data_IF_923296514778
#
_entry.id   IF_923296514778
#
_cell.length_a   1.000
_cell.length_b   1.000
_cell.length_c   1.000
_cell.angle_alpha   90.00
_cell.angle_beta   90.00
_cell.angle_gamma   90.00
#
_symmetry.space_group_name_H-M   'P 1'
#
loop_
_entity.id
_entity.type
_entity.pdbx_description
1 polymer ?
#
# COMPACT_ATOMS: atom_id res chain seq x y z
N UNK A 1 -7.02 -3.02 -15.06
CA UNK A 1 -7.44 -2.27 -13.17
C UNK A 1 -6.04 -1.68 -12.97
N UNK A 2 -6.34 -0.47 -12.08
CA UNK A 2 -5.76 0.31 -11.63
C UNK A 2 -6.04 0.06 -9.93
N UNK A 3 -4.79 -0.44 -9.21
CA UNK A 3 -4.15 -0.69 -7.70
C UNK A 3 -3.71 0.42 -6.42
N UNK A 4 -3.85 0.65 -5.63
CA UNK A 4 -3.32 1.47 -5.37
C UNK A 4 -4.31 1.85 -3.48
N UNK A 5 -2.92 2.13 -2.84
CA UNK A 5 -3.32 2.76 -1.27
C UNK A 5 -3.53 4.18 -1.23
N UNK A 6 -4.63 4.73 -1.27
CA UNK A 6 -5.00 5.77 -0.61
C UNK A 6 -5.17 6.71 -1.74
N UNK A 7 -4.70 6.19 -3.27
CA UNK A 7 -5.11 6.77 -4.30
C UNK A 7 -5.84 7.62 -4.76
N UNK A 8 -7.30 7.00 -4.44
CA UNK A 8 -7.96 8.35 -4.66
C UNK A 8 -8.37 9.77 -4.24
N UNK A 9 -7.59 9.75 -2.92
CA UNK A 9 -7.50 10.98 -2.38
C UNK A 9 -6.21 11.84 -2.30
N UNK A 10 -5.10 10.97 -2.79
CA UNK A 10 -3.54 11.56 -3.09
C UNK A 10 -3.24 10.97 -4.51
N UNK A 11 -2.56 9.71 -4.78
CA UNK A 11 -1.99 10.21 -6.07
C UNK A 11 -2.56 10.43 -7.08
N UNK A 12 -3.80 10.03 -7.43
CA UNK A 12 -4.67 10.04 -8.66
C UNK A 12 -4.75 11.57 -9.10
N UNK A 13 -5.54 12.38 -7.56
CA UNK A 13 -5.45 13.92 -7.59
C UNK A 13 -4.46 14.88 -8.04
N UNK A 14 -3.22 14.53 -7.33
CA UNK A 14 -1.53 15.10 -7.82
C UNK A 14 -1.43 14.57 -9.28
N UNK A 15 -1.65 13.42 -9.80
CA UNK A 15 -1.07 13.30 -11.31
C UNK A 15 -1.97 13.79 -12.03
N UNK A 16 -3.13 13.91 -11.56
CA UNK A 16 -4.12 14.56 -12.76
C UNK A 16 -3.70 16.09 -12.49
N UNK A 17 -3.34 16.70 -11.95
CA UNK A 17 -2.91 17.88 -11.45
C UNK A 17 -1.58 18.39 -12.24
N UNK A 18 -0.68 17.22 -11.97
CA UNK A 18 0.64 17.73 -12.99
C UNK A 18 0.23 17.47 -14.34
N UNK A 19 -0.44 16.41 -14.95
CA UNK A 19 -0.69 16.27 -15.99
C UNK A 19 -2.05 15.97 -16.48
N UNK A 20 -3.31 17.49 -16.93
CA UNK A 20 -4.56 17.76 -17.03
C UNK A 20 -5.44 16.52 -17.60
N UNK A 21 -4.59 16.58 -18.64
CA UNK A 21 -4.55 15.47 -20.17
C UNK A 21 -5.00 14.00 -19.89
N UNK A 22 -4.16 13.12 -18.28
CA UNK A 22 -4.36 12.38 -18.12
C UNK A 22 -6.05 11.63 -18.21
N UNK A 23 -6.40 10.54 -18.27
CA UNK A 23 -7.67 10.42 -17.60
C UNK A 23 -7.24 8.42 -17.11
N UNK A 24 -8.06 8.70 -16.16
CA UNK A 24 -8.08 7.10 -15.33
C UNK A 24 -9.20 6.16 -15.75
N UNK A 25 -9.25 5.78 -16.75
CA UNK A 25 -10.76 5.09 -17.17
C UNK A 25 -10.60 3.62 -16.68
N UNK A 26 -9.73 2.83 -16.19
CA UNK A 26 -9.49 1.56 -15.77
C UNK A 26 -10.20 1.73 -14.70
N UNK A 27 -10.93 0.58 -14.11
CA UNK A 27 -11.67 0.63 -12.78
C UNK A 27 -10.59 0.39 -11.51
N UNK A 28 -10.73 1.26 -10.71
CA UNK A 28 -9.86 1.81 -9.43
C UNK A 28 -9.95 0.90 -8.30
N UNK A 29 -9.26 0.04 -8.15
CA UNK A 29 -9.28 -0.64 -6.53
C UNK A 29 -8.57 0.20 -5.69
N UNK A 30 -9.18 0.76 -5.02
CA UNK A 30 -8.32 2.29 -3.41
C UNK A 30 -8.38 1.05 -2.45
N UNK A 31 -7.08 0.15 -2.00
CA UNK A 31 -6.61 -0.69 -1.01
C UNK A 31 -7.53 -0.47 0.62
N UNK A 32 -7.14 1.14 0.64
CA UNK A 32 -8.00 1.68 1.84
C UNK A 32 -8.75 1.59 2.62
N UNK A 33 -10.30 1.35 2.05
CA UNK A 33 -11.13 1.06 2.12
C UNK A 33 -11.88 -0.04 2.43
N UNK A 34 -11.21 -0.96 1.22
CA UNK A 34 -11.71 -2.69 1.51
C UNK A 34 -10.62 -2.72 2.90
N UNK A 35 -9.83 -2.49 3.07
CA UNK A 35 -8.80 -3.07 3.83
C UNK A 35 -9.12 -2.49 5.80
N UNK A 36 -9.84 -0.97 5.53
CA UNK A 36 -10.72 -0.52 6.71
C UNK A 36 -11.75 -1.36 6.71
N UNK A 37 -12.69 -1.97 6.32
CA UNK A 37 -13.49 -2.48 6.43
C UNK A 37 -13.47 -3.67 6.82
N UNK A 38 -12.07 -4.39 6.58
CA UNK A 38 -12.15 -5.72 7.55
C UNK A 38 -11.41 -5.48 9.01
N UNK A 39 -11.68 -4.00 9.45
CA UNK A 39 -10.61 -3.79 10.56
C UNK A 39 -9.05 -3.53 10.48
N UNK A 40 -8.55 -3.68 9.66
CA UNK A 40 -7.05 -2.73 9.18
C UNK A 40 -7.10 -1.54 9.18
N UNK A 41 -6.36 -0.66 10.41
CA UNK A 41 -6.37 0.40 10.01
C UNK A 41 -5.69 1.61 9.95
N UNK A 42 -4.86 2.16 9.43
CA UNK A 42 -3.85 3.09 9.65
C UNK A 42 -2.94 3.29 7.87
N UNK A 43 -1.61 3.53 8.07
CA UNK A 43 -1.09 3.82 6.57
C UNK A 43 -0.62 2.39 6.56
N UNK A 44 -0.36 2.36 5.12
CA UNK A 44 0.30 0.81 4.46
C UNK A 44 0.75 -0.17 5.03
N UNK A 45 2.47 0.70 5.96
CA UNK A 45 2.91 0.05 6.71
C UNK A 45 2.38 -0.70 8.08
N UNK A 46 1.78 -0.15 8.64
CA UNK A 46 1.06 -0.55 9.74
C UNK A 46 -0.40 -1.64 9.57
N UNK A 47 -0.79 -1.49 8.33
CA UNK A 47 -1.25 -2.32 7.68
C UNK A 47 -0.86 -3.77 7.04
N UNK A 48 0.51 -3.63 6.87
CA UNK A 48 1.43 -4.98 6.50
C UNK A 48 2.00 -5.32 7.85
N UNK A 49 2.40 -4.57 9.02
CA UNK A 49 2.55 -4.93 9.81
C UNK A 49 1.52 -6.17 10.86
N UNK A 50 0.20 -5.82 10.36
CA UNK A 50 -0.70 -6.37 11.12
C UNK A 50 -1.16 -7.14 10.25
N UNK A 51 -0.81 -7.37 9.01
CA UNK A 51 -0.88 -8.55 8.22
C UNK A 51 0.10 -9.63 8.11
N UNK A 52 1.22 -9.45 8.88
CA UNK A 52 2.41 -9.75 8.94
C UNK A 52 3.65 -9.73 7.90
N UNK A 53 3.63 -8.86 6.95
CA UNK A 53 3.68 -8.19 6.08
C UNK A 53 5.47 -8.15 6.85
N UNK A 54 6.83 -9.00 6.12
CA UNK A 54 7.56 -8.15 6.81
C UNK A 54 8.71 -6.83 5.60
N UNK A 55 9.01 -5.90 6.38
CA UNK A 55 9.78 -5.12 5.20
C UNK A 55 11.41 -5.84 5.14
N UNK A 56 12.19 -5.45 4.32
CA UNK A 56 13.66 -5.85 4.04
C UNK A 56 14.18 -4.71 5.36
N UNK A 57 15.60 -5.19 5.86
CA UNK A 57 16.25 -4.53 7.01
C UNK A 57 16.25 -2.74 6.94
N UNK A 58 16.37 -2.61 5.31
CA UNK A 58 17.18 -1.59 4.91
C UNK A 58 16.04 -0.63 5.26
N UNK A 59 14.44 -0.99 4.57
CA UNK A 59 13.37 0.15 4.33
C UNK A 59 12.48 -0.23 5.77
N UNK A 60 12.81 -0.98 6.89
CA UNK A 60 12.04 -1.31 8.35
C UNK A 60 12.23 0.22 8.94
N UNK A 61 10.91 0.37 9.12
CA UNK A 61 10.71 1.37 9.99
C UNK A 61 10.96 2.77 9.42
N UNK A 62 11.47 2.86 7.91
CA UNK A 62 11.33 4.24 6.84
C UNK A 62 10.26 4.90 7.03
N UNK A 63 9.74 5.69 7.33
CA UNK A 63 8.20 6.97 7.50
C UNK A 63 8.60 7.80 5.75
N UNK A 64 7.53 8.30 5.44
CA UNK A 64 7.29 9.22 4.55
C UNK A 64 8.42 9.96 4.34
N UNK A 65 8.43 10.67 5.32
CA UNK A 65 9.03 11.48 5.75
C UNK A 65 10.84 10.99 5.19
N UNK A 66 11.37 10.29 6.06
CA UNK A 66 12.48 9.38 5.88
C UNK A 66 13.03 9.23 3.89
N UNK A 67 11.86 9.10 3.66
CA UNK A 67 11.73 8.76 2.19
C UNK A 67 12.01 10.34 1.04
N UNK A 68 11.82 11.68 1.41
CA UNK A 68 11.91 12.63 1.42
C UNK A 68 13.67 13.43 1.93
N UNK A 69 13.94 12.70 2.84
CA UNK A 69 15.18 12.62 3.08
C UNK A 69 16.63 12.08 2.07
N UNK A 70 15.84 10.65 2.06
CA UNK A 70 16.63 10.03 1.01
C UNK A 70 16.77 10.82 -0.10
N UNK A 71 15.92 10.76 -0.89
CA UNK A 71 15.91 12.22 -1.98
C UNK A 71 16.69 13.26 -2.49
N UNK A 72 16.82 13.67 -0.81
CA UNK A 72 17.57 15.00 -0.87
C UNK A 72 18.67 14.53 -0.76
N UNK A 73 19.28 13.64 0.01
CA UNK A 73 20.68 12.88 -0.15
C UNK A 73 21.00 12.44 -1.28
N UNK A 74 20.53 11.83 -2.19
CA UNK A 74 20.94 11.32 -3.54
C UNK A 74 20.91 12.73 -4.65
N UNK A 75 20.09 13.83 -4.58
CA UNK A 75 20.08 14.98 -5.05
C UNK A 75 21.30 15.58 -4.54
N UNK A 76 22.64 15.05 -3.35
CA UNK A 76 23.73 15.77 -3.04
C UNK A 76 24.74 14.90 -3.93
N UNK A 77 24.30 13.77 -4.32
CA UNK A 77 25.60 12.75 -4.69
C UNK A 77 25.37 11.38 -4.09
N UNK A 78 24.60 11.05 -3.46
CA UNK A 78 24.41 10.14 -2.70
C UNK A 78 23.94 8.84 -2.85
N UNK A 79 24.35 8.03 -4.00
CA UNK A 79 23.71 6.82 -4.74
C UNK A 79 23.22 6.15 -3.82
N UNK A 80 23.88 5.40 -2.90
CA UNK A 80 22.97 4.50 -2.02
C UNK A 80 21.63 5.22 -1.58
N UNK A 81 21.50 6.28 -0.85
CA UNK A 81 20.64 6.77 -0.61
C UNK A 81 19.18 6.54 -1.74
N UNK A 82 19.81 6.73 -2.74
CA UNK A 82 18.70 6.36 -4.09
C UNK A 82 18.53 4.93 -3.93
N UNK A 83 19.16 3.86 -4.00
CA UNK A 83 19.10 2.32 -4.22
C UNK A 83 18.14 1.64 -2.80
N UNK A 84 18.31 2.62 -1.46
CA UNK A 84 17.63 2.59 -0.59
C UNK A 84 16.01 2.84 -0.81
N UNK A 85 16.09 4.43 -1.35
CA UNK A 85 14.43 5.08 -1.74
C UNK A 85 14.07 4.36 -2.62
N UNK A 86 14.31 3.67 -4.06
CA UNK A 86 13.77 2.58 -5.01
C UNK A 86 13.47 1.45 -4.01
N UNK A 87 14.12 0.93 -3.42
CA UNK A 87 13.60 -0.35 -2.46
C UNK A 87 12.26 0.14 -1.61
N UNK A 88 12.57 1.05 -1.02
CA UNK A 88 11.56 1.65 -0.26
C UNK A 88 9.84 1.77 -1.19
N UNK A 89 10.15 2.25 -2.58
CA UNK A 89 8.97 2.76 -3.25
C UNK A 89 8.70 1.16 -3.67
N UNK A 90 9.55 0.27 -4.40
CA UNK A 90 9.32 -1.26 -4.69
C UNK A 90 7.96 -1.91 -3.41
N UNK A 91 8.45 -1.95 -2.37
CA UNK A 91 8.14 -2.62 -1.38
C UNK A 91 6.40 -2.13 -1.18
N UNK A 92 6.28 -0.60 -1.17
CA UNK A 92 5.07 -0.05 -1.19
C UNK A 92 4.15 -0.53 -2.43
N UNK A 93 4.48 -1.24 -3.53
CA UNK A 93 3.92 -1.51 -4.37
C UNK A 93 3.73 -2.56 -4.58
N UNK A 94 4.77 -3.70 -4.45
CA UNK A 94 4.59 -5.36 -4.37
C UNK A 94 3.96 -6.02 -3.04
N UNK A 95 3.67 -5.33 -2.03
CA UNK A 95 2.98 -5.80 -1.11
C UNK A 95 1.35 -5.15 -1.70
N UNK A 96 1.29 -4.94 -2.31
CA UNK A 96 -0.43 -4.28 -2.34
C UNK A 96 -0.76 -5.29 -2.86
N UNK A 97 -0.37 -6.47 -3.91
CA UNK A 97 -0.81 -8.05 -4.23
C UNK A 97 -1.35 -8.32 -3.18
N UNK A 98 -0.61 -9.09 -1.89
CA UNK A 98 -0.94 -9.98 -1.18
C UNK A 98 -2.10 -9.41 -0.51
N UNK A 99 -2.13 -7.81 -0.23
CA UNK A 99 -3.13 -6.68 0.81
C UNK A 99 -4.70 -6.89 -0.09
N UNK A 100 -4.66 -6.79 -1.24
CA UNK A 100 -5.64 -7.20 -2.38
C UNK A 100 -6.11 -8.48 -2.62
N UNK A 101 -5.37 -9.59 -2.60
CA UNK A 101 -6.13 -10.62 -2.45
C UNK A 101 -6.26 -11.09 -1.23
N UNK A 102 -5.95 -10.59 -0.11
CA UNK A 102 -6.09 -10.78 1.14
C UNK A 102 -7.67 -10.70 1.37
N UNK A 103 -7.78 -8.90 1.08
CA UNK A 103 -9.05 -8.31 0.73
C UNK A 103 -9.58 -8.40 0.34
N UNK A 104 -9.68 -9.01 -0.93
CA UNK A 104 -10.39 -10.02 -1.71
C UNK A 104 -11.42 -11.24 -1.25
N UNK A 105 -10.48 -12.08 -0.93
CA UNK A 105 -10.92 -13.64 -0.15
C UNK A 105 -12.31 -13.40 0.90
N UNK A 106 -11.28 -12.03 1.73
CA UNK A 106 -11.95 -12.15 3.18
C UNK A 106 -13.22 -11.58 3.19
N UNK A 107 -13.35 -10.38 2.19
CA UNK A 107 -14.93 -10.11 1.95
C UNK A 107 -15.83 -10.71 0.89
N UNK A 108 -14.94 -11.28 0.04
CA UNK A 108 -15.59 -12.58 -0.59
C UNK A 108 -16.74 -13.39 0.34
N UNK A 109 -15.65 -14.06 1.33
CA UNK A 109 -16.27 -14.81 1.95
C UNK A 109 -17.43 -14.28 3.20
N UNK A 110 -17.23 -13.76 3.95
CA UNK A 110 -17.94 -12.40 4.54
C UNK A 110 -19.48 -12.18 3.63
N UNK A 111 -19.12 -12.13 2.26
CA UNK A 111 -20.37 -11.39 1.70
C UNK A 111 -21.65 -12.60 0.80
N UNK A 112 -20.39 -13.92 0.98
CA UNK A 112 -21.34 -15.15 0.57
C UNK A 112 -21.36 -16.27 1.32
N UNK A 113 -20.64 -15.72 2.50
CA UNK A 113 -21.38 -16.75 3.96
C UNK A 113 -21.79 -15.80 5.20
N UNK A 114 -22.71 -15.38 4.71
CA UNK A 114 -23.56 -14.56 5.97
C UNK A 114 -23.62 -15.04 7.42
N UNK A 115 -22.75 -14.25 8.80
CA UNK A 115 -22.92 -14.74 9.79
C UNK A 115 -21.00 -15.38 10.36
N UNK A 116 -20.52 -15.57 9.05
CA UNK A 116 -19.30 -15.71 9.15
C UNK A 116 -18.26 -14.56 10.33
N UNK A 117 -17.66 -14.86 11.29
CA UNK A 117 -16.51 -13.91 12.10
C UNK A 117 -15.22 -14.08 11.38
N UNK A 118 -14.44 -13.34 11.14
CA UNK A 118 -13.25 -13.10 10.93
C UNK A 118 -12.13 -13.36 12.21
N UNK A 119 -11.41 -14.37 12.15
CA UNK A 119 -10.62 -14.75 13.22
C UNK A 119 -9.14 -13.91 12.50
N UNK A 120 -8.90 -13.39 13.60
CA UNK A 120 -7.08 -12.72 13.17
C UNK A 120 -6.20 -13.61 12.35
N UNK A 121 -6.11 -14.93 12.53
CA UNK A 121 -5.80 -15.78 11.55
C UNK A 121 -6.17 -15.81 9.75
N UNK A 122 -7.20 -15.46 9.87
CA UNK A 122 -7.66 -15.04 8.48
C UNK A 122 -6.91 -13.69 7.74
N UNK A 123 -6.78 -12.96 8.76
CA UNK A 123 -6.34 -11.52 8.02
C UNK A 123 -4.10 -11.37 8.07
N UNK A 124 -4.27 -12.52 8.68
CA UNK A 124 -2.48 -12.85 8.43
C UNK A 124 -2.20 -13.64 6.90
N UNK A 125 -1.06 -12.85 6.37
CA UNK A 125 -0.51 -13.65 5.14
C UNK A 125 0.52 -14.61 5.98
N UNK A 126 0.56 -15.67 5.68
CA UNK A 126 1.44 -16.88 5.46
C UNK A 126 2.25 -16.76 4.86
#
# INVERSE_FOLDING_TARGET
MLVSFNGSRFDLPFVQARWPQLRFEQLHADLLYPLHKLGLHGGLKAIETQCGIERSEETRGLTGHDAVKLWKRWERGDDEALEVLLKYNEEDIVHLKPLADLAYRTLRARNLEPGRVDEPEDLALA
#
